data_IF_057719210751
#
_entry.id   IF_057719210751
#
_cell.length_a   1.000
_cell.length_b   1.000
_cell.length_c   1.000
_cell.angle_alpha   90.00
_cell.angle_beta   90.00
_cell.angle_gamma   90.00
#
_symmetry.space_group_name_H-M   'P 1'
#
loop_
_entity.id
_entity.type
_entity.pdbx_description
1 polymer ?
#
# COMPACT_ATOMS: atom_id res chain seq x y z
N UNK A 1 -25.73 11.75 -0.22
CA UNK A 1 -27.13 10.82 -0.14
C UNK A 1 -26.71 10.13 1.50
N UNK A 2 -27.99 10.03 2.03
CA UNK A 2 -27.92 8.71 3.01
C UNK A 2 -28.59 7.33 3.31
N UNK A 3 -28.05 6.59 3.36
CA UNK A 3 -28.96 4.92 3.65
C UNK A 3 -28.46 4.20 4.50
N UNK A 4 -28.63 2.98 4.77
CA UNK A 4 -28.43 1.90 5.75
C UNK A 4 -26.91 1.04 5.88
N UNK A 5 -25.95 1.17 6.19
CA UNK A 5 -24.79 0.74 5.83
C UNK A 5 -24.57 -0.99 7.16
N UNK A 6 -24.68 -2.57 6.62
CA UNK A 6 -24.38 -3.21 7.46
C UNK A 6 -22.86 -3.42 6.83
N UNK A 7 -21.83 -3.73 7.90
CA UNK A 7 -20.41 -4.01 8.21
C UNK A 7 -20.64 -5.77 8.68
N UNK A 8 -21.42 -5.62 9.49
CA UNK A 8 -21.59 -7.50 9.81
C UNK A 8 -22.76 -7.71 10.59
N UNK A 9 -23.41 -8.86 10.88
CA UNK A 9 -24.48 -9.26 11.07
C UNK A 9 -25.21 -8.73 12.05
N UNK A 10 -24.30 -8.14 13.00
CA UNK A 10 -24.30 -7.24 14.60
C UNK A 10 -23.84 -5.91 14.65
N UNK A 11 -23.56 -4.88 13.19
CA UNK A 11 -22.89 -3.82 13.47
C UNK A 11 -24.02 -3.13 12.19
N UNK A 12 -25.17 -2.32 12.44
CA UNK A 12 -25.51 -1.73 11.22
C UNK A 12 -25.44 -0.21 11.54
N UNK A 13 -25.35 0.74 10.75
CA UNK A 13 -25.08 2.16 10.61
C UNK A 13 -26.49 2.84 9.91
N UNK A 14 -27.33 3.05 10.84
CA UNK A 14 -28.03 3.69 9.80
C UNK A 14 -27.46 5.55 9.56
N UNK A 15 -28.85 6.02 8.40
CA UNK A 15 -27.86 7.29 7.92
C UNK A 15 -26.40 7.47 7.39
N UNK A 16 -26.03 6.17 7.12
CA UNK A 16 -24.69 6.20 6.56
C UNK A 16 -24.40 7.19 5.02
N UNK A 17 -23.85 8.20 5.41
CA UNK A 17 -23.91 9.08 4.38
C UNK A 17 -22.32 8.44 3.54
N UNK A 18 -22.98 8.43 1.77
CA UNK A 18 -21.97 8.36 0.68
C UNK A 18 -22.63 9.20 -0.60
N UNK A 19 -21.48 8.61 -1.69
CA UNK A 19 -21.56 9.40 -2.44
C UNK A 19 -21.90 8.43 -3.73
N UNK A 20 -22.84 9.32 -4.67
CA UNK A 20 -23.50 8.34 -6.05
C UNK A 20 -22.31 8.95 -7.26
N UNK A 21 -21.24 7.72 -7.53
CA UNK A 21 -20.80 8.56 -8.85
C UNK A 21 -21.58 8.28 -10.19
N UNK A 22 -21.95 9.24 -11.09
CA UNK A 22 -22.35 9.09 -12.31
C UNK A 22 -21.41 8.96 -12.85
N UNK A 23 -20.62 9.26 -13.13
CA UNK A 23 -19.30 9.05 -14.26
C UNK A 23 -17.98 8.78 -13.88
N UNK A 24 -17.91 7.65 -13.81
CA UNK A 24 -16.62 7.28 -13.57
C UNK A 24 -15.33 6.73 -14.21
N UNK A 25 -13.90 7.31 -14.38
CA UNK A 25 -12.98 6.99 -15.11
C UNK A 25 -11.86 6.39 -14.48
N UNK A 26 -11.43 5.18 -15.12
CA UNK A 26 -10.76 4.42 -14.83
C UNK A 26 -11.11 2.75 -14.78
N UNK A 27 -10.45 1.74 -14.65
CA UNK A 27 -10.98 0.64 -14.80
C UNK A 27 -11.00 0.04 -13.37
N UNK A 28 -12.47 -0.19 -13.57
CA UNK A 28 -13.36 -1.18 -12.23
C UNK A 28 -13.80 -2.19 -13.12
N UNK A 29 -14.38 -2.92 -12.32
CA UNK A 29 -14.65 -4.50 -12.17
C UNK A 29 -16.05 -4.09 -12.17
N UNK A 30 -16.59 -5.04 -13.30
CA UNK A 30 -18.85 -5.21 -12.85
C UNK A 30 -18.89 -5.63 -11.66
N UNK A 31 -18.19 -5.98 -11.12
CA UNK A 31 -18.42 -6.92 -9.44
C UNK A 31 -18.27 -6.32 -7.94
N UNK A 32 -18.08 -4.67 -8.96
CA UNK A 32 -17.59 -3.92 -7.47
C UNK A 32 -18.86 -2.57 -8.03
N UNK A 33 -19.32 -2.55 -7.16
CA UNK A 33 -20.65 -1.27 -7.03
C UNK A 33 -20.09 0.35 -6.54
N UNK A 34 -18.54 0.47 -5.77
CA UNK A 34 -17.72 1.16 -5.40
C UNK A 34 -16.62 1.43 -4.73
N UNK A 35 -16.33 2.33 -4.02
CA UNK A 35 -15.08 2.28 -3.14
C UNK A 35 -15.04 2.57 -1.84
N UNK A 36 -14.52 2.31 -1.03
CA UNK A 36 -14.34 2.04 1.05
C UNK A 36 -13.53 3.16 1.31
N UNK A 37 -13.58 4.42 1.57
CA UNK A 37 -12.56 4.96 2.35
C UNK A 37 -12.56 4.59 3.51
N UNK A 38 -11.22 4.58 4.15
CA UNK A 38 -10.44 4.08 5.77
C UNK A 38 -9.68 5.20 5.93
N UNK A 39 -9.94 6.39 5.58
CA UNK A 39 -8.80 7.20 6.08
C UNK A 39 -9.13 8.30 7.01
N UNK A 40 -8.50 9.65 7.72
CA UNK A 40 -9.01 10.13 8.42
C UNK A 40 -10.24 11.06 8.47
N UNK A 41 -10.95 11.36 6.95
CA UNK A 41 -11.90 12.46 7.05
C UNK A 41 -13.11 12.15 7.76
N UNK A 42 -14.41 13.21 8.28
CA UNK A 42 -15.23 13.13 8.46
C UNK A 42 -16.53 12.36 8.31
N UNK A 43 -16.22 12.05 6.59
CA UNK A 43 -16.77 10.76 5.81
C UNK A 43 -16.73 9.46 5.64
N UNK A 44 -15.50 9.66 6.30
CA UNK A 44 -14.76 7.93 6.17
C UNK A 44 -15.86 6.93 6.94
N UNK A 45 -15.59 5.89 6.90
CA UNK A 45 -16.34 4.58 6.91
C UNK A 45 -16.22 4.53 8.77
N UNK A 46 -14.82 5.06 9.26
CA UNK A 46 -13.94 4.94 11.02
C UNK A 46 -14.98 5.80 11.91
N UNK A 47 -14.50 7.31 10.92
CA UNK A 47 -15.74 8.48 10.98
C UNK A 47 -16.83 8.58 11.45
N UNK A 48 -17.91 7.82 10.75
CA UNK A 48 -19.64 7.64 10.89
C UNK A 48 -19.83 6.27 11.52
N UNK A 49 -18.56 5.40 11.60
CA UNK A 49 -18.62 4.56 12.76
C UNK A 49 -18.51 4.33 14.13
N UNK A 50 -17.93 5.43 14.44
CA UNK A 50 -17.56 5.60 15.71
C UNK A 50 -18.59 5.32 16.58
N UNK A 51 -19.29 5.55 16.76
CA UNK A 51 -20.49 5.87 17.86
C UNK A 51 -21.00 4.37 17.63
N UNK A 52 -21.17 3.72 16.44
CA UNK A 52 -21.54 2.31 16.89
C UNK A 52 -20.46 0.81 17.09
N UNK A 53 -19.28 1.54 16.87
CA UNK A 53 -17.93 0.93 17.11
C UNK A 53 -17.42 1.12 18.71
N UNK A 54 -17.52 1.91 19.06
CA UNK A 54 -16.77 2.81 20.05
C UNK A 54 -15.07 2.68 20.01
N UNK A 55 -14.60 2.28 21.01
CA UNK A 55 -13.39 2.52 20.66
C UNK A 55 -12.15 1.30 19.44
N UNK A 56 -13.16 0.47 19.17
CA UNK A 56 -12.82 -0.05 18.10
C UNK A 56 -12.43 0.34 16.75
N UNK A 57 -12.93 1.60 16.54
CA UNK A 57 -12.83 2.13 15.14
C UNK A 57 -11.51 2.63 15.53
N UNK A 58 -10.92 2.84 15.98
CA UNK A 58 -9.57 3.49 16.75
C UNK A 58 -8.22 2.88 15.46
N UNK A 59 -8.88 1.13 15.98
CA UNK A 59 -7.75 0.15 15.46
C UNK A 59 -8.12 -0.37 14.31
N UNK A 60 -7.80 -0.57 13.02
CA UNK A 60 -8.38 -2.00 11.79
C UNK A 60 -6.92 -1.53 11.20
N UNK A 61 -7.16 -3.60 10.89
CA UNK A 61 -6.26 -4.23 10.18
C UNK A 61 -6.94 -4.76 8.50
N UNK A 62 -5.68 -4.92 7.73
CA UNK A 62 -6.54 -5.44 6.55
C UNK A 62 -5.31 -6.09 5.61
N UNK A 63 -5.32 -7.25 5.06
CA UNK A 63 -4.89 -8.09 4.17
C UNK A 63 -4.99 -7.81 2.48
N UNK A 64 -4.25 -7.56 2.07
CA UNK A 64 -4.67 -7.65 0.58
C UNK A 64 -3.95 -8.92 0.09
N UNK A 65 -4.97 -9.84 -0.45
CA UNK A 65 -4.37 -10.75 -0.65
C UNK A 65 -3.56 -10.87 -2.31
N UNK A 66 -3.13 -12.15 -2.99
CA UNK A 66 -2.78 -12.04 -3.96
C UNK A 66 -4.19 -12.83 -4.81
N UNK A 67 -3.65 -12.71 -6.17
CA UNK A 67 -5.33 -13.08 -6.80
C UNK A 67 -5.72 -14.30 -6.65
N UNK A 68 -5.05 -16.00 -5.92
CA UNK A 68 -5.68 -17.15 -5.63
C UNK A 68 -5.57 -17.06 -4.22
N UNK A 69 -6.12 -15.91 -3.28
CA UNK A 69 -6.41 -16.64 -2.07
C UNK A 69 -7.27 -15.27 -1.70
N UNK A 70 -7.82 -15.35 -0.21
CA UNK A 70 -8.85 -14.76 0.44
C UNK A 70 -8.11 -13.68 1.36
N UNK A 71 -8.42 -11.97 1.41
CA UNK A 71 -7.89 -10.99 1.74
C UNK A 71 -8.98 -10.59 3.08
N UNK A 72 -8.94 -9.96 3.68
CA UNK A 72 -9.80 -9.57 4.98
C UNK A 72 -9.54 -8.02 5.26
N UNK A 73 -10.73 -7.32 5.71
CA UNK A 73 -10.36 -6.07 6.87
C UNK A 73 -11.27 -6.59 8.17
N UNK A 74 -10.26 -6.39 9.21
CA UNK A 74 -10.59 -6.24 10.70
C UNK A 74 -10.39 -4.87 11.27
N UNK A 75 -12.05 -4.58 11.84
CA UNK A 75 -12.28 -3.47 12.67
C UNK A 75 -12.11 -3.74 14.21
N UNK A 76 -11.65 -2.92 15.06
CA UNK A 76 -11.08 -3.42 16.19
C UNK A 76 -9.86 -3.47 17.00
N UNK A 77 -8.83 -4.36 15.66
CA UNK A 77 -7.57 -4.45 15.93
C UNK A 77 -6.82 -5.55 14.66
N UNK A 78 -5.86 -6.11 14.66
CA UNK A 78 -5.51 -7.16 14.19
C UNK A 78 -6.04 -8.41 13.92
N UNK A 79 -6.19 -9.48 13.43
CA UNK A 79 -6.22 -10.32 13.32
C UNK A 79 -5.78 -11.33 14.53
N UNK A 80 -6.61 -12.27 15.34
CA UNK A 80 -5.27 -13.23 15.95
C UNK A 80 -5.70 -14.52 15.02
N UNK A 81 -4.12 -14.14 14.65
CA UNK A 81 -3.61 -15.19 14.00
C UNK A 81 -2.06 -16.03 15.09
N UNK A 82 -2.48 -17.43 14.88
CA UNK A 82 -1.69 -18.19 15.75
C UNK A 82 0.05 -17.67 15.23
N UNK A 83 0.65 -16.75 14.60
CA UNK A 83 1.53 -15.88 14.04
C UNK A 83 2.63 -15.21 15.25
N UNK A 84 3.64 -15.68 15.23
CA UNK A 84 5.15 -15.83 16.29
C UNK A 84 5.07 -14.64 16.06
N UNK A 85 4.98 -13.67 14.82
CA UNK A 85 5.52 -12.63 13.99
C UNK A 85 4.62 -11.19 14.87
N UNK A 86 5.47 -10.39 14.97
CA UNK A 86 5.40 -9.08 15.73
C UNK A 86 5.31 -8.20 14.66
N UNK A 87 4.33 -7.45 15.12
CA UNK A 87 4.31 -5.28 13.92
C UNK A 87 5.57 -5.39 13.65
N UNK A 88 6.10 -4.89 12.53
CA UNK A 88 7.24 -3.97 12.40
C UNK A 88 6.37 -2.43 11.93
N UNK A 89 6.43 -1.58 13.37
CA UNK A 89 6.23 -0.14 13.22
C UNK A 89 6.50 0.80 12.81
N UNK A 90 5.86 2.44 12.01
CA UNK A 90 6.16 3.39 11.59
C UNK A 90 4.83 4.16 12.63
N UNK A 91 5.60 5.66 12.51
CA UNK A 91 4.62 6.51 13.12
C UNK A 91 3.63 6.57 12.03
N UNK A 92 2.46 6.50 12.48
CA UNK A 92 1.24 7.29 11.63
C UNK A 92 1.31 8.91 11.47
N UNK A 93 1.61 9.82 10.63
CA UNK A 93 1.40 11.01 10.21
C UNK A 93 0.56 11.45 9.92
N UNK A 94 -0.44 12.08 10.24
CA UNK A 94 -1.97 12.98 9.68
C UNK A 94 -1.36 14.10 8.55
N UNK A 95 -1.34 14.75 8.00
CA UNK A 95 -1.29 15.37 6.69
C UNK A 95 -1.94 16.85 7.09
N UNK A 96 -0.99 17.88 7.09
CA UNK A 96 -1.60 19.52 7.78
C UNK A 96 -2.36 19.82 6.92
N UNK A 97 -2.08 19.47 5.48
CA UNK A 97 -2.45 20.04 4.49
C UNK A 97 -4.07 19.51 3.56
N UNK A 98 -3.92 17.73 3.83
CA UNK A 98 -5.14 17.28 3.69
C UNK A 98 -5.84 16.37 5.15
N UNK A 99 -6.32 16.18 6.01
CA UNK A 99 -6.57 15.78 7.20
C UNK A 99 -7.36 14.25 7.35
N UNK A 100 -7.76 14.33 6.15
CA UNK A 100 -8.23 12.92 5.97
C UNK A 100 -7.22 12.09 5.21
N UNK A 101 -5.72 12.62 4.99
CA UNK A 101 -5.08 11.33 4.52
C UNK A 101 -4.01 11.26 5.71
N UNK A 102 -4.08 9.85 6.14
CA UNK A 102 -2.90 9.06 6.54
C UNK A 102 -1.82 8.80 6.06
N UNK A 103 -0.34 9.16 6.44
CA UNK A 103 0.98 9.15 5.82
C UNK A 103 1.76 8.52 6.58
N UNK A 104 2.25 7.72 5.95
CA UNK A 104 3.92 6.85 6.44
C UNK A 104 4.86 7.62 5.53
N UNK A 105 5.90 7.47 6.60
CA UNK A 105 7.28 8.15 5.96
C UNK A 105 8.29 7.08 5.62
N UNK A 106 8.22 7.31 3.95
CA UNK A 106 9.92 6.04 3.75
C UNK A 106 10.81 7.23 4.24
N UNK A 107 11.96 6.17 4.57
CA UNK A 107 13.04 6.90 4.27
C UNK A 107 14.21 6.23 3.70
N UNK A 108 14.27 5.31 3.25
CA UNK A 108 15.16 4.42 1.81
C UNK A 108 14.63 3.51 2.00
N UNK A 109 15.43 2.58 0.66
CA UNK A 109 15.27 1.37 -0.10
C UNK A 109 15.90 0.88 -0.10
N UNK A 110 15.76 -0.74 0.28
CA UNK A 110 17.25 -1.26 -0.15
C UNK A 110 16.49 -2.76 -1.31
N UNK A 111 17.83 -2.77 -1.89
CA UNK A 111 18.17 -3.61 -3.03
C UNK A 111 19.14 -4.69 -3.05
N UNK A 112 18.67 -6.09 -3.19
CA UNK A 112 19.78 -6.90 -3.09
C UNK A 112 20.70 -6.94 -2.02
N UNK A 113 19.86 -6.58 -0.63
CA UNK A 113 21.11 -6.08 0.84
C UNK A 113 21.38 -5.21 0.56
N UNK A 114 21.38 -4.10 -0.30
CA UNK A 114 21.74 -2.53 0.06
C UNK A 114 20.95 -1.72 -0.07
N UNK A 115 21.54 -0.72 0.68
CA UNK A 115 20.42 0.69 0.97
C UNK A 115 20.98 1.29 -0.09
N UNK A 116 20.03 2.14 -1.01
CA UNK A 116 20.77 3.12 -1.84
C UNK A 116 20.64 4.24 -1.10
N UNK A 117 21.13 4.84 -1.73
CA UNK A 117 21.57 6.60 -1.69
C UNK A 117 20.79 7.79 -2.30
N UNK A 118 20.00 7.85 -1.46
CA UNK A 118 18.56 8.50 -1.51
C UNK A 118 18.83 9.75 -0.19
N UNK A 119 18.89 10.74 -0.46
CA UNK A 119 18.63 11.97 0.25
C UNK A 119 17.19 11.89 0.99
N UNK A 120 16.94 11.82 2.39
CA UNK A 120 16.00 12.20 3.28
C UNK A 120 14.99 13.16 2.84
N UNK A 121 15.43 14.19 2.33
CA UNK A 121 14.09 14.95 1.87
C UNK A 121 13.29 14.45 0.68
N UNK A 122 13.94 13.90 -0.28
CA UNK A 122 13.59 13.00 -1.38
C UNK A 122 12.02 12.79 -0.76
N UNK A 123 11.64 11.87 0.58
CA UNK A 123 10.60 11.67 1.37
C UNK A 123 9.96 12.20 1.97
N UNK A 124 9.92 13.49 2.26
CA UNK A 124 9.50 14.10 3.04
C UNK A 124 8.31 14.41 3.26
N UNK A 125 7.75 14.70 1.59
CA UNK A 125 6.14 14.49 1.61
C UNK A 125 5.33 13.73 2.00
N UNK A 126 6.37 12.39 2.32
CA UNK A 126 5.25 11.52 3.13
C UNK A 126 4.58 10.36 1.87
N UNK A 127 4.09 9.58 2.33
CA UNK A 127 3.43 8.67 1.25
C UNK A 127 2.14 7.59 1.88
N UNK A 128 0.86 7.91 1.08
CA UNK A 128 0.05 7.02 1.47
C UNK A 128 -0.07 5.62 1.19
N UNK A 129 -0.19 4.42 2.24
CA UNK A 129 -0.65 3.42 1.71
C UNK A 129 -2.26 3.51 0.88
N UNK A 130 -2.18 3.28 -0.15
CA UNK A 130 -3.38 2.75 -1.40
C UNK A 130 -3.79 2.32 -2.02
N UNK A 131 -4.40 0.86 -1.67
CA UNK A 131 -5.00 -0.31 -1.91
C UNK A 131 -5.63 -0.01 -3.79
N UNK A 132 -6.30 1.26 -3.83
CA UNK A 132 -6.88 1.85 -5.10
C UNK A 132 -5.71 2.07 -6.04
N UNK A 133 -4.09 2.38 -5.71
CA UNK A 133 -3.09 2.36 -6.69
C UNK A 133 -2.45 0.99 -7.24
N UNK A 134 -2.71 0.53 -8.55
CA UNK A 134 -2.29 -0.81 -8.57
C UNK A 134 -0.48 -1.07 -8.11
N UNK A 135 0.17 -0.28 -8.07
CA UNK A 135 2.06 -0.09 -7.75
C UNK A 135 2.01 1.12 -7.10
N UNK A 136 3.64 1.23 -6.54
CA UNK A 136 3.61 2.11 -5.78
C UNK A 136 4.43 3.23 -6.68
N UNK A 137 4.17 4.46 -6.34
CA UNK A 137 4.68 5.20 -7.02
C UNK A 137 5.34 5.78 -6.00
N UNK A 138 6.62 6.51 -6.06
CA UNK A 138 7.67 6.87 -5.97
C UNK A 138 8.71 8.04 -6.18
N UNK A 139 8.77 9.40 -5.43
CA UNK A 139 9.38 10.69 -5.64
C UNK A 139 10.62 10.54 -6.91
N UNK A 140 10.75 10.74 -8.03
CA UNK A 140 11.60 10.94 -9.54
C UNK A 140 13.17 10.27 -8.95
N UNK A 141 13.53 11.00 -7.76
CA UNK A 141 14.84 10.82 -7.55
C UNK A 141 14.88 9.43 -6.94
N UNK A 142 13.82 9.19 -6.03
CA UNK A 142 14.02 7.34 -5.71
C UNK A 142 13.64 6.59 -6.72
N UNK A 143 12.99 6.65 -7.53
CA UNK A 143 12.49 5.78 -8.58
C UNK A 143 13.39 5.54 -9.32
N UNK A 144 14.24 6.72 -9.78
CA UNK A 144 15.37 6.72 -10.52
C UNK A 144 16.70 5.74 -10.30
N UNK A 145 16.79 6.11 -8.69
CA UNK A 145 18.01 5.21 -7.61
C UNK A 145 17.37 3.75 -7.54
N UNK A 146 15.92 2.99 -7.64
CA UNK A 146 15.75 2.39 -7.57
C UNK A 146 15.59 1.39 -8.80
N UNK A 147 15.14 2.14 -9.98
CA UNK A 147 15.39 1.41 -10.96
C UNK A 147 17.03 1.02 -11.92
N UNK A 148 17.49 2.01 -11.28
CA UNK A 148 19.23 1.96 -11.98
C UNK A 148 19.44 0.31 -10.59
N UNK A 149 19.20 0.41 -9.33
CA UNK A 149 19.91 -0.58 -8.64
C UNK A 149 19.17 -2.19 -9.20
N UNK A 150 18.02 -1.80 -9.38
CA UNK A 150 17.19 -2.85 -10.21
C UNK A 150 17.50 -3.75 -11.52
N UNK A 151 17.77 -2.47 -12.12
CA UNK A 151 18.76 -2.64 -14.15
C UNK A 151 20.55 -3.70 -13.80
N UNK A 152 20.65 -3.17 -12.97
CA UNK A 152 22.14 -3.61 -12.85
C UNK A 152 21.95 -5.39 -11.89
N UNK A 153 21.03 -5.45 -10.97
CA UNK A 153 21.03 -6.69 -10.57
C UNK A 153 20.20 -7.67 -11.45
N UNK A 154 19.55 -7.50 -12.71
CA UNK A 154 19.07 -7.79 -13.21
C UNK A 154 19.52 -7.94 -14.82
N UNK A 155 20.48 -7.56 -14.92
CA UNK A 155 21.55 -7.48 -16.00
C UNK A 155 21.81 -8.75 -16.94
N UNK A 156 21.40 -9.92 -15.91
CA UNK A 156 21.64 -11.36 -16.76
C UNK A 156 20.46 -11.58 -17.66
N UNK A 157 19.16 -10.94 -18.13
CA UNK A 157 17.52 -10.90 -18.35
C UNK A 157 17.31 -9.88 -19.37
N UNK A 158 17.38 -9.86 -20.75
CA UNK A 158 17.08 -8.99 -22.02
C UNK A 158 16.11 -8.31 -21.56
N UNK A 159 16.15 -6.97 -21.69
CA UNK A 159 15.04 -6.26 -21.29
C UNK A 159 14.29 -5.58 -22.25
N UNK A 160 12.74 -5.92 -22.37
CA UNK A 160 11.74 -5.85 -23.32
C UNK A 160 11.08 -4.63 -23.47
N UNK A 161 10.32 -4.41 -24.25
CA UNK A 161 9.61 -2.67 -24.44
C UNK A 161 8.71 -2.98 -23.32
N UNK A 162 8.29 -1.11 -22.76
CA UNK A 162 7.66 -0.30 -21.78
C UNK A 162 6.12 -1.03 -21.89
N UNK A 163 5.58 -1.01 -21.49
CA UNK A 163 3.82 -1.79 -20.84
C UNK A 163 3.33 -0.38 -20.30
N UNK A 164 2.55 0.67 -20.63
CA UNK A 164 1.85 1.66 -20.11
C UNK A 164 2.67 2.57 -19.05
N UNK A 165 2.50 2.17 -18.09
CA UNK A 165 3.61 3.19 -16.81
C UNK A 165 4.81 2.35 -16.27
N UNK A 166 4.81 1.24 -16.97
CA UNK A 166 5.81 0.45 -16.60
C UNK A 166 7.23 0.54 -17.47
N UNK A 167 8.24 1.59 -17.11
CA UNK A 167 9.36 1.82 -18.15
C UNK A 167 10.43 0.81 -18.13
N UNK A 168 10.61 -0.69 -17.14
CA UNK A 168 11.33 -1.38 -16.69
C UNK A 168 10.70 -2.74 -17.08
N UNK A 169 10.87 -3.59 -18.51
CA UNK A 169 10.31 -4.60 -18.80
C UNK A 169 11.67 -5.67 -18.81
N UNK A 170 11.28 -6.89 -19.03
CA UNK A 170 12.16 -7.85 -19.43
C UNK A 170 11.78 -9.21 -19.91
N UNK A 171 11.82 -9.21 -20.64
CA UNK A 171 11.54 -10.23 -21.73
C UNK A 171 12.14 -11.96 -20.90
N UNK A 172 11.14 -13.04 -20.42
CA UNK A 172 11.45 -14.14 -19.45
C UNK A 172 11.34 -15.47 -20.21
N UNK A 173 11.05 -15.10 -21.36
CA UNK A 173 11.19 -16.82 -22.57
C UNK A 173 11.84 -17.17 -22.52
N UNK A 174 11.82 -18.61 -22.19
CA UNK A 174 13.24 -19.42 -21.98
C UNK A 174 13.89 -19.46 -21.19
N UNK A 175 12.95 -18.60 -19.93
CA UNK A 175 14.17 -18.77 -18.66
C UNK A 175 13.24 -19.34 -17.73
N UNK A 176 13.59 -20.56 -17.31
CA UNK A 176 13.18 -21.50 -16.15
C UNK A 176 12.80 -20.52 -14.63
N UNK A 177 14.23 -20.19 -14.29
CA UNK A 177 14.14 -19.67 -12.93
C UNK A 177 14.95 -18.18 -13.15
N UNK A 178 13.67 -17.05 -13.23
CA UNK A 178 13.75 -15.50 -12.98
C UNK A 178 13.95 -15.63 -11.29
N UNK A 179 15.61 -14.75 -11.43
CA UNK A 179 16.02 -14.40 -9.76
C UNK A 179 15.94 -12.92 -9.80
N UNK A 180 14.62 -12.74 -9.19
CA UNK A 180 14.53 -11.62 -9.11
C UNK A 180 14.88 -10.89 -7.77
N UNK A 181 15.71 -9.52 -7.38
CA UNK A 181 16.50 -9.44 -6.46
C UNK A 181 15.35 -8.72 -5.37
N UNK A 182 15.98 -9.33 -3.98
CA UNK A 182 14.96 -9.26 -3.06
C UNK A 182 15.07 -7.26 -2.74
N UNK A 183 14.07 -6.87 -2.74
CA UNK A 183 13.53 -4.97 -2.18
C UNK A 183 12.59 -5.13 -1.08
N UNK A 184 13.37 -4.16 -0.25
CA UNK A 184 12.75 -3.51 0.98
C UNK A 184 12.60 -1.92 1.37
N UNK A 185 11.53 -1.84 1.53
CA UNK A 185 10.80 -0.62 1.99
C UNK A 185 11.10 -0.07 3.50
N UNK A 186 11.60 0.94 3.99
CA UNK A 186 11.96 1.07 5.27
C UNK A 186 11.65 2.79 5.33
N UNK A 187 10.65 2.17 6.50
CA UNK A 187 10.04 3.45 6.82
C UNK A 187 10.81 4.00 8.28
N UNK A 188 10.17 5.15 8.44
CA UNK A 188 10.17 6.11 9.86
C UNK A 188 10.14 5.10 10.89
N UNK A 189 10.89 5.37 11.70
CA UNK A 189 10.67 4.32 13.23
C UNK A 189 11.45 2.92 13.19
N UNK A 190 12.01 2.84 11.54
CA UNK A 190 12.58 1.61 11.66
C UNK A 190 12.07 0.30 11.09
N UNK A 191 10.21 0.79 10.49
CA UNK A 191 10.31 -0.82 9.96
C UNK A 191 10.80 -0.89 8.87
N UNK A 192 10.50 -2.28 8.78
CA UNK A 192 10.99 -2.62 7.29
C UNK A 192 10.11 -3.74 6.56
N UNK A 193 9.69 -3.11 5.38
CA UNK A 193 8.82 -4.23 4.60
C UNK A 193 9.57 -4.91 3.54
N UNK A 194 9.53 -6.57 3.86
CA UNK A 194 10.29 -6.94 2.48
C UNK A 194 9.09 -7.72 1.75
N UNK A 195 9.51 -7.01 0.44
CA UNK A 195 8.83 -7.43 -0.79
C UNK A 195 8.87 -9.11 -1.49
N UNK A 196 7.59 -9.25 -1.60
CA UNK A 196 7.42 -11.07 -2.43
C UNK A 196 8.18 -10.30 -3.85
N UNK A 197 8.48 -11.28 -4.33
CA UNK A 197 8.96 -11.12 -5.63
C UNK A 197 8.06 -11.12 -7.01
N UNK A 198 6.48 -11.06 -6.94
CA UNK A 198 5.51 -10.64 -7.25
C UNK A 198 5.01 -8.97 -6.72
N UNK A 199 5.50 -8.49 -6.04
CA UNK A 199 5.81 -7.53 -5.01
C UNK A 199 6.37 -6.53 -6.02
N UNK A 200 7.50 -7.38 -6.46
CA UNK A 200 8.64 -6.21 -7.15
C UNK A 200 8.73 -6.42 -8.96
N UNK A 201 7.90 -7.74 -8.95
CA UNK A 201 7.90 -7.94 -10.76
C UNK A 201 6.44 -8.42 -10.85
N UNK A 202 5.81 -7.09 -11.91
CA UNK A 202 4.25 -7.44 -11.95
C UNK A 202 4.22 -7.28 -13.90
N UNK A 203 3.96 -8.63 -14.35
CA UNK A 203 3.87 -8.65 -15.80
C UNK A 203 4.69 -8.73 -16.40
N UNK A 204 6.23 -9.13 -16.00
CA UNK A 204 7.23 -8.95 -16.37
C UNK A 204 8.22 -7.93 -16.28
N UNK A 205 7.86 -6.79 -15.36
CA UNK A 205 8.14 -5.19 -15.51
C UNK A 205 8.35 -5.14 -13.73
N UNK A 206 9.43 -3.97 -13.71
CA UNK A 206 9.33 -3.51 -12.18
C UNK A 206 7.80 -3.13 -11.21
N UNK A 207 7.83 -2.96 -10.87
CA UNK A 207 6.17 -2.84 -10.21
C UNK A 207 5.96 -1.44 -9.52
N UNK A 208 7.00 -0.34 -10.23
CA UNK A 208 7.58 0.68 -9.27
C UNK A 208 7.19 1.87 -10.82
N UNK A 209 6.61 3.17 -10.53
CA UNK A 209 7.06 4.29 -11.42
C UNK A 209 7.11 5.25 -10.37
N UNK A 210 7.17 6.72 -11.32
CA UNK A 210 7.23 8.07 -10.74
C UNK A 210 5.98 8.68 -10.14
N UNK A 211 6.33 9.79 -9.30
CA UNK A 211 4.97 10.78 -9.36
C UNK A 211 5.77 11.85 -9.77
N UNK A 212 4.66 12.76 -10.42
CA UNK A 212 4.98 13.85 -10.84
C UNK A 212 5.98 15.36 -10.53
N UNK A 213 6.47 15.39 -9.13
CA UNK A 213 7.74 15.59 -8.53
C UNK A 213 8.18 15.45 -7.40
N UNK A 214 9.11 15.38 -6.81
CA UNK A 214 9.84 14.83 -6.18
C UNK A 214 9.57 15.57 -4.55
N UNK A 215 8.35 16.26 -4.82
CA UNK A 215 7.79 16.86 -3.62
C UNK A 215 6.45 16.31 -3.38
N UNK A 216 5.93 15.83 -4.45
CA UNK A 216 4.40 15.33 -4.69
C UNK A 216 5.01 13.71 -3.66
N UNK A 217 3.27 14.31 -3.23
CA UNK A 217 2.83 12.80 -2.27
C UNK A 217 3.22 11.43 -2.90
N UNK A 218 3.60 10.57 -2.22
CA UNK A 218 4.13 9.15 -2.99
C UNK A 218 2.79 8.51 -2.41
N UNK A 219 2.67 7.01 -3.11
CA UNK A 219 1.58 6.05 -2.82
C UNK A 219 2.51 4.51 -2.69
N UNK A 220 2.45 3.91 -1.39
CA UNK A 220 2.76 2.69 -1.46
C UNK A 220 1.14 1.48 -1.98
N UNK A 221 1.38 0.94 -3.57
CA UNK A 221 0.18 0.45 -4.50
C UNK A 221 -0.01 -1.11 -3.79
N UNK A 222 -1.13 -1.16 -3.84
CA UNK A 222 -2.14 -2.64 -3.65
C UNK A 222 -1.04 -4.04 -3.65
N UNK A 223 -0.50 -4.03 -4.74
CA UNK A 223 0.58 -4.93 -5.13
C UNK A 223 1.87 -4.93 -4.17
N UNK A 224 1.98 -3.87 -4.01
CA UNK A 224 3.57 -4.03 -2.41
C UNK A 224 2.67 -3.86 -1.42
N UNK A 225 1.37 -4.27 -0.88
CA UNK A 225 0.76 -4.06 0.43
C UNK A 225 0.27 -5.84 0.65
N UNK A 226 0.69 -6.21 -0.89
CA UNK A 226 0.00 -8.12 -0.87
C UNK A 226 0.68 -8.71 -0.03
N UNK A 227 0.22 -9.21 0.79
CA UNK A 227 0.39 -10.83 1.34
C UNK A 227 0.93 -10.11 3.00
N UNK A 228 0.85 -8.64 3.44
CA UNK A 228 1.10 -8.24 4.40
C UNK A 228 -0.35 -7.50 5.15
N UNK A 229 -0.46 -8.22 6.74
CA UNK A 229 -1.51 -7.28 7.10
C UNK A 229 -0.47 -5.94 7.71
N UNK A 230 -1.41 -4.74 7.23
CA UNK A 230 -1.19 -3.65 7.60
C UNK A 230 -2.74 -3.03 8.47
N UNK A 231 -1.45 -2.81 10.16
CA UNK A 231 -2.53 -2.50 11.28
C UNK A 231 -1.98 -1.26 11.05
N UNK A 232 -3.07 -0.36 10.85
CA UNK A 232 -3.49 1.23 11.81
C UNK A 232 -4.07 1.38 13.11
N UNK A 233 -3.27 1.57 13.98
CA UNK A 233 -3.62 2.07 15.32
C UNK A 233 -3.53 3.93 15.29
N UNK A 234 -4.82 4.39 15.17
CA UNK A 234 -5.04 5.75 15.33
C UNK A 234 -4.85 6.64 16.59
N UNK A 235 -5.13 6.10 17.48
CA UNK A 235 -5.18 6.50 18.05
C UNK A 235 -3.67 5.89 19.22
N UNK A 236 -2.81 5.16 19.16
CA UNK A 236 -1.63 5.52 19.54
C UNK A 236 -0.59 5.71 18.61
N UNK A 237 -1.64 5.99 17.10
CA UNK A 237 -0.35 7.06 16.25
C UNK A 237 0.65 6.23 15.09
N UNK A 238 0.47 5.19 14.85
CA UNK A 238 1.06 4.05 14.23
C UNK A 238 0.94 2.96 13.44
N UNK A 239 1.19 2.89 12.58
CA UNK A 239 0.97 1.58 11.47
C UNK A 239 1.96 0.83 11.59
N UNK A 240 1.37 -0.50 11.81
CA UNK A 240 2.32 -1.68 11.62
C UNK A 240 1.82 -2.50 10.27
N UNK A 241 3.26 -3.68 10.02
CA UNK A 241 3.07 -4.21 8.82
C UNK A 241 3.47 -5.58 9.51
N UNK A 242 2.68 -7.05 9.05
CA UNK A 242 3.05 -8.26 9.54
C UNK A 242 2.82 -8.84 7.84
N UNK A 243 3.64 -9.93 7.65
CA UNK A 243 3.95 -10.65 6.70
C UNK A 243 3.41 -11.78 6.81
N UNK A 244 2.68 -12.74 5.64
CA UNK A 244 2.06 -13.59 5.15
C UNK A 244 0.71 -13.81 6.34
N UNK A 245 -0.30 -12.54 6.17
CA UNK A 245 -1.40 -12.42 7.03
C UNK A 245 -2.59 -12.86 6.01
N UNK A 246 -2.06 -13.28 5.02
CA UNK A 246 -3.00 -13.70 3.58
C UNK A 246 -1.76 -13.49 2.11
#
# INVERSE_FOLDING_TARGET
>A
MTDTLTISGSTTVRNFRFGCSHAVRGKFSDQTAGTMSLGGGAQSLLAQTARSLGNAFSRRSYCVPPASASGFLSIGGPVTTNSTTVFATTPLVRSAINPSLYLVRLQGIVVAGRRLRIPPVVFSAGAVMDSSAVITQLPPTAYRALRRAFRNAMRAYPRSGATGTLDTCYDFLGVANVRVPAVSLVFGGGAVVVLDPPAVVLGGCLAFTATSSDLALGFIGNVQQQTHEVLYDVAAGGVGFRRGAC
#
